data_IF_812282452472
#
_entry.id   IF_812282452472
#
_cell.length_a   1.000
_cell.length_b   1.000
_cell.length_c   1.000
_cell.angle_alpha   90.00
_cell.angle_beta   90.00
_cell.angle_gamma   90.00
#
_symmetry.space_group_name_H-M   'P 1'
#
loop_
_entity.id
_entity.type
_entity.pdbx_description
1 polymer ?
#
# COMPACT_ATOMS: atom_id res chain seq x y z
N UNK A 1 -1.09 -5.11 -19.16
CA UNK A 1 -0.46 -4.21 -20.30
C UNK A 1 0.94 -3.30 -20.11
N UNK A 2 0.36 -2.42 -19.63
CA UNK A 2 1.50 -1.33 -19.45
C UNK A 2 2.95 -1.78 -18.86
N UNK A 3 2.98 -2.75 -17.80
CA UNK A 3 4.11 -3.43 -17.38
C UNK A 3 4.51 -4.86 -17.37
N UNK A 4 3.45 -5.70 -18.17
CA UNK A 4 3.64 -6.88 -18.09
C UNK A 4 3.42 -7.96 -17.24
N UNK A 5 2.62 -6.94 -16.30
CA UNK A 5 2.37 -7.87 -14.96
C UNK A 5 0.68 -7.96 -14.18
N UNK A 6 0.76 -9.23 -13.90
CA UNK A 6 -0.53 -9.75 -13.54
C UNK A 6 -0.99 -9.15 -12.17
N UNK A 7 -1.79 -8.43 -12.10
CA UNK A 7 -2.43 -7.45 -10.69
C UNK A 7 -3.29 -7.79 -10.38
N UNK A 8 -3.33 -7.98 -8.98
CA UNK A 8 -4.47 -8.46 -8.06
C UNK A 8 -4.86 -7.10 -7.14
N UNK A 9 -6.38 -6.80 -7.06
CA UNK A 9 -6.64 -5.87 -6.07
C UNK A 9 -7.54 -6.64 -4.99
N UNK A 10 -7.00 -6.39 -4.21
CA UNK A 10 -7.64 -6.59 -2.41
C UNK A 10 -7.94 -5.77 -1.60
N UNK A 11 -9.74 -4.90 -1.57
CA UNK A 11 -10.11 -3.45 -1.00
C UNK A 11 -11.40 -4.24 -0.55
N UNK A 12 -11.62 -2.88 -0.09
CA UNK A 12 -13.09 -2.83 0.51
C UNK A 12 -14.20 -1.85 -0.37
N UNK A 13 -13.52 -0.75 -0.40
CA UNK A 13 -14.11 0.83 -1.13
C UNK A 13 -14.31 0.27 -2.44
N UNK A 14 -15.50 0.44 -2.85
CA UNK A 14 -15.68 0.18 -4.26
C UNK A 14 -15.06 1.44 -5.26
N UNK A 15 -14.83 2.93 -4.74
CA UNK A 15 -14.02 3.03 -6.02
C UNK A 15 -12.37 2.66 -6.09
N UNK A 16 -11.48 2.05 -5.06
CA UNK A 16 -10.71 1.82 -5.27
C UNK A 16 -10.56 0.43 -6.26
N UNK A 17 -11.70 -0.36 -6.12
CA UNK A 17 -12.31 -1.88 -6.97
C UNK A 17 -12.75 -1.16 -8.29
N UNK A 18 -13.12 -0.11 -8.38
CA UNK A 18 -13.62 0.29 -9.92
C UNK A 18 -12.55 0.48 -10.32
N UNK A 19 -11.48 1.97 -9.80
CA UNK A 19 -10.27 2.18 -10.60
C UNK A 19 -8.98 0.52 -10.83
N UNK A 20 -9.04 -0.37 -9.77
CA UNK A 20 -8.08 -1.15 -9.96
C UNK A 20 -8.39 -2.23 -11.11
N UNK A 21 -9.73 -2.53 -11.40
CA UNK A 21 -10.58 -3.02 -12.39
C UNK A 21 -10.10 -2.08 -13.70
N UNK A 22 -10.60 -0.77 -13.72
CA UNK A 22 -10.16 -0.13 -15.02
C UNK A 22 -8.57 -0.43 -15.18
N UNK A 23 -7.82 -0.38 -14.43
CA UNK A 23 -6.58 -0.45 -14.50
C UNK A 23 -6.33 -1.98 -15.33
N UNK A 24 -6.73 -2.85 -15.32
CA UNK A 24 -6.92 -4.00 -15.49
C UNK A 24 -6.12 -5.17 -14.21
N UNK A 25 -6.85 -4.65 -13.10
CA UNK A 25 -6.23 -6.12 -12.22
C UNK A 25 -7.88 -6.66 -11.73
N UNK A 26 -7.27 -8.25 -11.16
CA UNK A 26 -8.16 -8.83 -10.92
C UNK A 26 -8.54 -8.54 -9.35
N UNK A 27 -10.01 -8.23 -8.90
CA UNK A 27 -10.38 -7.57 -8.00
C UNK A 27 -10.66 -8.70 -7.16
N UNK A 28 -10.47 -9.02 -6.12
CA UNK A 28 -10.68 -10.21 -5.15
C UNK A 28 -11.29 -10.13 -3.92
N UNK A 29 -12.69 -10.16 -4.21
CA UNK A 29 -13.54 -9.75 -2.34
C UNK A 29 -13.00 -10.72 -1.61
N UNK A 30 -13.47 -10.44 -0.42
CA UNK A 30 -12.81 -11.07 0.77
C UNK A 30 -14.05 -10.65 1.90
N UNK A 31 -14.45 -11.86 2.37
CA UNK A 31 -15.82 -11.84 3.12
C UNK A 31 -14.97 -11.52 4.58
N UNK A 32 -16.04 -10.04 5.30
CA UNK A 32 -15.16 -9.30 6.54
C UNK A 32 -14.36 -8.06 6.16
N UNK A 33 -13.76 -8.06 5.17
CA UNK A 33 -13.64 -6.62 4.55
C UNK A 33 -14.20 -5.70 4.37
N UNK A 34 -14.59 -5.08 5.73
CA UNK A 34 -15.55 -3.77 5.74
C UNK A 34 -15.41 -2.60 5.49
N UNK A 35 -13.48 -2.01 5.37
CA UNK A 35 -13.26 -0.62 4.84
C UNK A 35 -13.20 -0.10 6.07
N UNK A 36 -13.95 0.09 7.40
CA UNK A 36 -14.18 0.39 8.65
C UNK A 36 -13.06 0.36 9.35
N UNK A 37 -12.82 0.97 10.73
CA UNK A 37 -11.82 0.48 11.86
C UNK A 37 -11.73 -1.29 12.01
N UNK A 38 -12.66 -1.65 11.77
CA UNK A 38 -13.04 -2.90 12.46
C UNK A 38 -12.84 -4.00 11.05
N UNK A 39 -12.09 -3.51 10.17
CA UNK A 39 -12.23 -4.64 8.87
C UNK A 39 -11.32 -5.99 9.43
N UNK A 40 -11.71 -6.67 8.48
CA UNK A 40 -10.98 -8.17 9.17
C UNK A 40 -9.22 -7.96 8.28
N UNK A 41 -8.55 -7.84 9.21
CA UNK A 41 -7.30 -7.91 8.28
C UNK A 41 -6.44 -9.01 8.17
N UNK A 42 -6.91 -9.84 8.94
CA UNK A 42 -6.26 -11.26 8.95
C UNK A 42 -6.73 -12.18 7.55
N UNK A 43 -8.30 -12.00 7.55
CA UNK A 43 -8.59 -12.52 6.13
C UNK A 43 -8.22 -11.63 4.91
N UNK A 44 -8.04 -10.76 4.66
CA UNK A 44 -7.33 -9.65 3.46
C UNK A 44 -5.74 -10.32 3.72
N UNK A 45 -5.40 -10.63 4.63
CA UNK A 45 -3.64 -10.79 4.32
C UNK A 45 -3.68 -12.23 4.11
N UNK A 46 -4.60 -13.42 4.49
CA UNK A 46 -4.70 -14.65 3.96
C UNK A 46 -5.34 -14.62 2.47
N UNK A 47 -6.26 -13.82 1.88
CA UNK A 47 -6.75 -13.98 0.55
C UNK A 47 -5.09 -13.17 -0.51
N UNK A 48 -4.55 -12.01 0.64
CA UNK A 48 -2.93 -11.86 -0.66
C UNK A 48 -2.24 -12.86 -0.52
N UNK A 49 -1.91 -13.54 0.36
CA UNK A 49 -1.15 -14.87 0.34
C UNK A 49 -1.39 -15.73 -0.67
N UNK A 50 -2.64 -16.23 -0.75
CA UNK A 50 -3.16 -16.72 -2.39
C UNK A 50 -3.35 -16.36 -3.54
N UNK A 51 -3.43 -14.87 -3.13
CA UNK A 51 -3.45 -14.37 -4.67
C UNK A 51 -1.77 -14.30 -5.17
N UNK A 52 -0.37 -14.05 -4.38
CA UNK A 52 0.94 -14.04 -4.66
C UNK A 52 0.99 -15.45 -5.38
N UNK A 53 0.33 -16.27 -5.06
CA UNK A 53 0.68 -18.01 -5.69
C UNK A 53 -0.02 -17.57 -7.56
N UNK A 54 -0.19 -16.68 -8.20
CA UNK A 54 -1.05 -16.77 -8.98
C UNK A 54 -0.60 -15.46 -10.13
N UNK A 55 -0.22 -14.18 -9.17
CA UNK A 55 -0.69 -12.77 -9.72
C UNK A 55 0.83 -12.19 -8.51
N UNK A 56 1.43 -11.34 -10.08
CA UNK A 56 3.20 -10.82 -9.53
C UNK A 56 2.93 -9.25 -8.75
N UNK A 57 1.63 -8.91 -8.84
CA UNK A 57 1.45 -7.82 -7.69
C UNK A 57 -0.13 -7.49 -7.06
N UNK A 58 0.21 -7.61 -6.08
CA UNK A 58 -1.00 -7.66 -5.23
C UNK A 58 -1.20 -6.49 -4.45
N UNK A 59 -2.62 -5.48 -4.85
CA UNK A 59 -2.69 -4.26 -3.81
C UNK A 59 -3.83 -4.97 -3.09
N UNK A 60 -2.84 -4.63 -1.70
CA UNK A 60 -4.10 -4.77 -0.24
C UNK A 60 -4.07 -3.17 0.34
N UNK A 61 -5.56 -2.79 0.41
CA UNK A 61 -6.01 -1.49 0.59
C UNK A 61 -6.78 -1.82 1.99
N UNK A 62 -6.21 -0.34 3.19
CA UNK A 62 -6.62 -0.70 4.20
C UNK A 62 -7.80 0.32 4.27
N UNK A 63 -8.75 1.05 4.23
CA UNK A 63 -9.66 2.22 4.17
C UNK A 63 -9.79 2.71 5.43
N UNK A 64 -10.01 2.07 6.27
CA UNK A 64 -10.13 2.56 8.06
C UNK A 64 -9.96 3.18 8.78
N UNK A 65 -8.13 3.60 8.10
CA UNK A 65 -7.61 4.76 8.51
C UNK A 65 -8.13 6.19 8.48
N UNK A 66 -8.47 6.56 7.00
CA UNK A 66 -8.87 7.43 6.68
C UNK A 66 -10.68 7.74 7.54
N UNK A 67 -11.09 6.86 7.69
CA UNK A 67 -12.52 7.64 7.99
C UNK A 67 -12.07 7.18 9.46
N UNK A 68 -11.50 6.86 10.06
CA UNK A 68 -10.86 7.43 11.62
C UNK A 68 -10.50 8.98 11.06
N UNK A 69 -9.65 8.91 10.72
CA UNK A 69 -9.31 10.47 10.68
C UNK A 69 -10.51 11.32 10.29
N UNK A 70 -11.13 11.54 9.34
CA UNK A 70 -12.50 12.51 9.18
C UNK A 70 -13.39 12.26 10.42
N UNK A 71 -13.48 11.29 11.23
CA UNK A 71 -14.18 11.32 12.23
C UNK A 71 -13.44 11.70 13.51
N UNK A 72 -12.53 12.26 13.44
CA UNK A 72 -11.51 13.00 14.54
C UNK A 72 -11.04 11.99 15.45
N UNK A 73 -10.87 10.48 15.11
CA UNK A 73 -10.69 9.85 16.20
C UNK A 73 -8.79 9.25 15.97
N UNK A 74 -8.18 9.77 16.81
CA UNK A 74 -7.07 9.50 16.82
C UNK A 74 -6.56 8.24 17.41
N UNK A 75 -7.26 8.09 18.71
CA UNK A 75 -6.61 6.34 19.27
C UNK A 75 -7.41 5.33 17.77
N UNK A 76 -8.57 5.69 17.53
CA UNK A 76 -9.28 4.44 16.38
C UNK A 76 -8.29 3.92 15.70
N UNK A 77 -7.60 5.57 15.04
CA UNK A 77 -6.35 5.23 13.75
C UNK A 77 -5.14 5.19 14.68
N UNK A 78 -4.28 5.03 15.30
CA UNK A 78 -2.99 4.36 15.98
C UNK A 78 -3.84 2.80 16.16
N UNK A 79 -4.51 2.67 16.74
CA UNK A 79 -5.24 1.38 17.13
C UNK A 79 -4.88 0.75 16.10
N UNK A 80 -5.56 1.25 14.98
CA UNK A 80 -5.78 0.48 13.39
C UNK A 80 -4.59 0.13 12.74
N UNK A 81 -3.50 1.08 13.47
CA UNK A 81 -1.86 1.46 12.61
C UNK A 81 -1.06 0.05 13.32
N UNK A 82 -1.19 -0.48 14.70
CA UNK A 82 -0.73 -1.03 15.22
C UNK A 82 -1.32 -2.27 15.04
N UNK A 83 -2.63 -2.44 14.79
CA UNK A 83 -3.58 -3.77 14.30
C UNK A 83 -2.51 -3.99 12.66
N UNK A 84 -2.70 -2.86 11.98
CA UNK A 84 -1.95 -3.19 10.83
C UNK A 84 -0.33 -3.97 10.73
N UNK A 85 0.28 -3.57 11.38
CA UNK A 85 1.15 -4.08 11.82
C UNK A 85 1.52 -5.28 12.22
N UNK A 86 0.88 -5.78 13.55
CA UNK A 86 0.49 -7.05 14.30
C UNK A 86 0.25 -7.82 12.89
N UNK A 87 -1.39 -7.60 12.50
CA UNK A 87 -1.95 -8.48 11.33
C UNK A 87 -1.13 -9.12 9.98
N UNK A 88 -0.50 -7.62 9.66
CA UNK A 88 -0.23 -8.05 7.95
C UNK A 88 1.21 -8.25 8.19
N UNK A 89 1.95 -8.39 9.17
CA UNK A 89 3.24 -8.68 9.38
C UNK A 89 3.92 -9.97 8.18
N UNK A 90 2.90 -11.12 8.15
CA UNK A 90 2.97 -12.50 7.76
C UNK A 90 3.58 -11.79 6.13
N UNK A 91 2.87 -10.86 5.27
CA UNK A 91 2.98 -10.91 4.11
C UNK A 91 4.86 -10.08 3.71
N UNK A 92 5.08 -9.54 4.84
CA UNK A 92 7.17 -8.80 4.64
C UNK A 92 7.31 -10.53 4.23
N UNK A 93 7.72 -11.45 4.95
CA UNK A 93 8.50 -12.34 4.08
C UNK A 93 7.45 -12.97 3.02
N UNK A 94 6.91 -13.16 2.73
CA UNK A 94 5.71 -13.61 1.43
C UNK A 94 6.04 -13.04 -0.18
N UNK A 95 6.35 -12.03 -0.38
CA UNK A 95 6.95 -11.22 -1.34
C UNK A 95 8.56 -10.60 -1.41
N UNK A 96 8.97 -10.82 -1.94
CA UNK A 96 9.96 -10.40 -2.59
C UNK A 96 10.68 -9.07 -2.26
N UNK A 97 9.42 -8.29 -2.94
CA UNK A 97 9.03 -6.83 -2.52
C UNK A 97 7.86 -6.24 -1.72
N UNK A 98 8.04 -5.52 -1.13
CA UNK A 98 7.16 -4.98 -0.07
C UNK A 98 7.13 -3.28 -0.49
N UNK A 99 6.17 -3.02 -0.48
CA UNK A 99 5.54 -1.85 -0.62
C UNK A 99 4.95 -1.25 -0.13
N UNK A 100 5.59 -0.35 1.29
CA UNK A 100 4.29 0.40 2.07
C UNK A 100 3.94 2.11 1.68
N UNK A 101 2.82 2.41 1.32
CA UNK A 101 2.36 3.52 0.88
C UNK A 101 1.22 4.22 1.24
N UNK A 102 0.62 5.03 1.09
CA UNK A 102 -0.13 6.02 1.54
C UNK A 102 -0.82 6.60 0.47
N UNK A 103 -2.22 6.63 0.14
CA UNK A 103 -2.54 7.31 -1.19
C UNK A 103 -2.89 9.01 -0.93
N UNK A 104 -3.27 9.65 0.43
CA UNK A 104 -3.00 10.58 0.22
C UNK A 104 -2.95 11.16 1.98
N UNK A 105 -2.82 12.62 2.45
CA UNK A 105 -2.96 12.54 3.93
C UNK A 105 -4.20 13.10 4.48
N UNK A 106 -4.67 12.43 5.72
CA UNK A 106 -5.99 13.09 5.79
C UNK A 106 -5.78 12.91 7.38
N UNK A 107 -5.47 14.33 7.95
CA UNK A 107 -5.15 14.80 9.14
C UNK A 107 -6.11 14.37 10.39
N UNK A 108 -5.88 13.99 11.42
CA UNK A 108 -7.34 13.97 12.36
C UNK A 108 -7.97 15.33 12.77
N UNK A 109 -7.06 16.67 13.14
CA UNK A 109 -6.90 17.94 12.96
C UNK A 109 -7.89 18.24 12.29
N UNK A 110 -7.72 18.37 11.31
CA UNK A 110 -8.28 18.53 9.98
C UNK A 110 -9.38 18.34 9.54
N UNK A 111 -9.42 16.54 9.44
CA UNK A 111 -10.83 16.05 9.31
C UNK A 111 -11.17 15.58 7.44
N UNK A 112 -10.07 16.32 7.14
CA UNK A 112 -10.37 16.47 5.22
C UNK A 112 -9.07 15.94 5.00
N UNK A 113 -8.88 15.56 3.77
CA UNK A 113 -7.61 15.59 2.57
C UNK A 113 -6.91 16.85 2.58
N UNK A 114 -5.51 16.58 2.99
CA UNK A 114 -4.81 17.86 2.62
C UNK A 114 -3.80 17.23 1.73
N UNK A 115 -2.80 18.34 1.12
CA UNK A 115 -2.00 18.15 0.54
C UNK A 115 -0.52 18.07 0.63
N UNK A 116 0.17 17.48 2.39
CA UNK A 116 1.17 16.79 2.87
C UNK A 116 1.64 15.40 2.33
N UNK A 117 3.14 15.80 2.48
CA UNK A 117 3.71 14.15 1.53
C UNK A 117 2.97 13.59 2.80
N UNK A 118 3.10 11.88 1.87
CA UNK A 118 2.86 10.55 2.94
C UNK A 118 4.20 10.21 2.80
N UNK A 119 4.45 9.57 3.77
CA UNK A 119 5.54 8.05 4.28
C UNK A 119 5.35 7.31 2.96
N UNK A 120 6.66 6.44 2.52
CA UNK A 120 6.52 5.81 1.89
C UNK A 120 8.05 4.94 2.39
N UNK A 121 7.52 3.37 2.36
CA UNK A 121 8.64 2.65 1.76
C UNK A 121 8.89 1.22 0.82
N UNK A 122 10.24 1.08 0.20
CA UNK A 122 10.01 -0.21 -0.59
C UNK A 122 11.21 -1.02 0.34
N UNK A 123 10.74 -2.43 0.36
CA UNK A 123 11.72 -3.44 0.93
C UNK A 123 12.03 -4.18 -0.30
N UNK A 124 12.99 -4.85 -0.07
CA UNK A 124 13.34 -6.08 -0.99
C UNK A 124 14.66 -6.61 -1.76
N UNK A 125 15.14 -7.54 -2.61
CA UNK A 125 16.48 -7.65 -3.35
C UNK A 125 16.59 -6.06 -3.88
N UNK A 126 18.18 -6.31 -4.14
CA UNK A 126 18.62 -5.15 -4.64
C UNK A 126 18.20 -3.77 -4.23
N UNK A 127 17.17 -3.36 -3.49
CA UNK A 127 16.65 -2.28 -2.78
C UNK A 127 18.09 -1.80 -2.28
N UNK A 128 18.66 -0.38 -2.51
CA UNK A 128 20.15 0.72 -2.14
C UNK A 128 19.53 1.03 -0.80
N UNK A 129 19.35 0.20 0.33
CA UNK A 129 18.65 0.43 1.94
C UNK A 129 19.58 1.61 2.04
N UNK A 130 18.68 3.02 2.94
CA UNK A 130 19.28 4.14 3.33
C UNK A 130 19.45 3.66 5.10
N UNK A 131 19.64 4.60 5.87
CA UNK A 131 19.61 4.42 7.25
C UNK A 131 18.11 4.36 8.10
N UNK A 132 17.37 4.78 7.19
CA UNK A 132 16.23 5.21 8.15
C UNK A 132 16.08 3.90 8.82
N UNK A 133 15.61 3.98 10.30
CA UNK A 133 15.06 2.59 10.98
C UNK A 133 13.94 2.58 11.05
N UNK A 134 12.73 3.58 11.17
CA UNK A 134 11.45 3.63 11.40
C UNK A 134 10.65 4.33 10.21
N UNK A 135 9.29 3.68 10.37
CA UNK A 135 8.64 4.18 9.32
C UNK A 135 7.19 5.23 9.87
N UNK A 136 6.95 6.74 9.17
CA UNK A 136 6.87 7.86 9.31
C UNK A 136 7.01 9.13 9.22
N UNK A 137 6.47 10.16 8.90
CA UNK A 137 6.46 11.14 8.35
C UNK A 137 7.38 11.63 8.01
N UNK A 138 8.16 11.86 9.83
CA UNK A 138 9.71 12.46 9.73
C UNK A 138 10.92 11.38 9.80
N UNK A 139 10.39 10.29 9.30
CA UNK A 139 11.58 9.41 8.91
C UNK A 139 11.74 9.28 7.47
N UNK A 140 10.69 9.46 7.13
CA UNK A 140 10.36 9.66 5.65
C UNK A 140 11.38 10.63 4.92
N UNK A 141 11.30 11.98 5.49
CA UNK A 141 11.84 12.76 4.85
C UNK A 141 13.68 12.73 5.03
N UNK A 142 13.71 11.84 5.69
CA UNK A 142 15.33 11.29 5.63
C UNK A 142 15.73 10.26 4.65
N UNK A 143 14.68 9.60 4.18
CA UNK A 143 14.89 8.06 2.73
C UNK A 143 15.39 9.24 2.09
N UNK A 144 16.46 7.34 0.84
CA UNK A 144 16.75 7.54 -0.23
C UNK A 144 16.29 7.99 -1.25
N UNK A 145 14.61 7.52 -0.97
CA UNK A 145 13.63 8.20 -2.54
C UNK A 145 13.56 9.41 -2.81
N UNK A 146 13.96 10.45 -1.51
CA UNK A 146 13.70 11.64 -1.27
C UNK A 146 12.12 12.32 -1.78
N UNK A 147 11.58 13.14 -2.35
CA UNK A 147 10.31 13.27 -3.21
C UNK A 147 10.11 13.05 -4.32
N UNK A 148 9.45 11.70 -4.14
CA UNK A 148 8.55 11.38 -5.25
C UNK A 148 7.46 12.02 -5.62
N UNK A 149 6.66 11.66 -7.05
CA UNK A 149 5.07 11.56 -7.10
C UNK A 149 4.49 10.23 -7.37
N UNK A 150 3.66 10.04 -6.57
CA UNK A 150 2.90 8.72 -6.89
C UNK A 150 3.00 8.30 -7.98
N UNK A 151 2.82 8.38 -9.37
CA UNK A 151 2.69 7.86 -10.31
C UNK A 151 3.96 7.73 -10.73
N UNK A 152 5.50 7.81 -9.94
CA UNK A 152 6.28 7.56 -9.81
C UNK A 152 7.06 5.92 -9.22
N UNK A 153 5.89 5.79 -8.72
CA UNK A 153 6.32 4.31 -7.39
C UNK A 153 6.06 3.13 -8.32
N UNK A 154 5.05 3.01 -9.44
CA UNK A 154 5.42 1.76 -10.09
C UNK A 154 6.09 1.66 -11.02
N UNK A 155 6.26 2.36 -11.62
CA UNK A 155 7.72 2.49 -12.37
C UNK A 155 8.79 2.21 -11.94
N UNK A 156 9.58 3.16 -10.51
CA UNK A 156 10.47 2.71 -9.76
C UNK A 156 10.28 1.01 -9.55
N UNK A 157 9.13 0.42 -9.07
CA UNK A 157 9.31 -0.79 -8.58
C UNK A 157 9.06 -1.62 -9.76
N UNK A 158 8.31 -1.54 -11.01
CA UNK A 158 8.53 -1.93 -12.10
C UNK A 158 10.41 -2.21 -12.19
N UNK A 159 11.42 -1.29 -12.50
CA UNK A 159 12.48 -1.50 -12.58
C UNK A 159 12.97 -2.38 -11.88
N UNK A 160 12.93 -2.40 -10.01
CA UNK A 160 13.45 -3.65 -9.39
C UNK A 160 12.90 -4.68 -9.33
N UNK A 161 11.83 -5.25 -10.03
CA UNK A 161 11.16 -6.46 -10.58
C UNK A 161 11.82 -6.75 -11.75
N UNK A 162 12.89 -6.06 -12.25
CA UNK A 162 13.44 -6.35 -13.86
C UNK A 162 12.78 -6.19 -14.90
N UNK A 163 11.24 -5.23 -14.39
CA UNK A 163 10.11 -5.25 -15.86
C UNK A 163 10.05 -3.73 -16.07
N UNK A 164 11.43 -3.58 -15.95
CA UNK A 164 11.52 -2.13 -16.46
C UNK A 164 11.72 -2.37 -18.14
N UNK A 165 11.02 -1.38 -19.11
CA UNK A 165 11.62 -1.75 -20.13
C UNK A 165 12.62 -0.31 -20.91
N UNK A 166 13.71 -0.15 -21.47
CA UNK A 166 14.59 0.52 -21.90
C UNK A 166 13.97 1.56 -22.73
N UNK A 167 13.60 2.83 -23.00
CA UNK A 167 13.51 3.05 -24.10
C UNK A 167 14.35 3.86 -24.79
N UNK A 168 14.55 3.39 -26.30
CA UNK A 168 15.11 3.64 -27.06
C UNK A 168 16.37 2.44 -26.43
N UNK A 169 17.80 2.42 -27.78
CA UNK A 169 18.43 1.73 -28.14
C UNK A 169 17.93 0.25 -27.44
#
# INVERSE_FOLDING_TARGET
>A
ERFDIRGACIAAAALVKGVCRMAGMKVIDVPGATGSVNTDLNAKAKAALKALKTHELVLLHVKGFDEASHDGNAAAKVKLIERTDKELKPLISAADFVVLAIDHTTPVTVREHTGDPVPIVIAGPSVRADNVRAYGERAAVQGGLSRIRGKDLLPILADLMGKGKKFGA
#
